data_IF_629724421133
#
_entry.id   IF_629724421133
#
_cell.length_a   1.000
_cell.length_b   1.000
_cell.length_c   1.000
_cell.angle_alpha   90.00
_cell.angle_beta   90.00
_cell.angle_gamma   90.00
#
_symmetry.space_group_name_H-M   'P 1'
#
loop_
_entity.id
_entity.type
_entity.pdbx_description
1 polymer ?
#
# COMPACT_ATOMS: atom_id res chain seq x y z
N UNK A 1 -3.31 -25.71 -20.16
CA UNK A 1 -3.23 -24.47 -20.28
C UNK A 1 -2.74 -23.88 -21.26
N UNK A 2 -1.54 -24.39 -21.83
CA UNK A 2 -1.07 -23.96 -23.13
C UNK A 2 -2.27 -24.89 -24.60
N UNK A 3 -2.56 -25.77 -24.04
CA UNK A 3 -4.09 -26.07 -24.77
C UNK A 3 -4.88 -25.23 -25.41
N UNK A 4 -5.07 -24.40 -24.24
CA UNK A 4 -6.66 -23.96 -23.93
C UNK A 4 -5.84 -22.32 -24.99
N UNK A 5 -4.81 -21.98 -24.99
CA UNK A 5 -4.52 -20.82 -24.95
C UNK A 5 -3.96 -20.76 -26.56
N UNK A 6 -3.37 -21.87 -27.23
CA UNK A 6 -3.25 -22.43 -28.65
C UNK A 6 -4.54 -22.59 -29.54
N UNK A 7 -5.99 -23.13 -29.05
CA UNK A 7 -7.23 -22.86 -29.18
C UNK A 7 -7.45 -21.23 -29.64
N UNK A 8 -6.89 -20.37 -28.57
CA UNK A 8 -7.60 -18.86 -28.62
C UNK A 8 -6.53 -17.86 -29.26
N UNK A 9 -5.09 -18.54 -30.12
CA UNK A 9 -4.16 -17.86 -30.78
C UNK A 9 -3.27 -16.90 -29.87
N UNK A 10 -3.63 -17.16 -28.92
CA UNK A 10 -2.81 -16.26 -27.61
C UNK A 10 -1.70 -17.12 -27.28
N UNK A 11 -0.51 -16.16 -27.62
CA UNK A 11 0.91 -16.76 -27.35
C UNK A 11 1.12 -16.72 -26.32
N UNK A 12 1.59 -18.19 -26.03
CA UNK A 12 2.00 -18.47 -24.34
C UNK A 12 3.45 -17.98 -24.17
N UNK A 13 3.54 -17.08 -23.51
CA UNK A 13 5.45 -16.66 -22.79
C UNK A 13 5.64 -17.65 -21.87
N UNK A 14 6.81 -18.15 -21.96
CA UNK A 14 7.81 -18.88 -20.95
C UNK A 14 7.80 -17.88 -19.41
N UNK A 15 7.69 -19.20 -18.70
CA UNK A 15 7.92 -18.41 -17.26
C UNK A 15 8.90 -17.85 -17.01
N UNK A 16 10.33 -18.07 -17.34
CA UNK A 16 11.18 -17.22 -17.70
C UNK A 16 11.18 -15.76 -17.57
N UNK A 17 10.64 -15.70 -18.46
CA UNK A 17 10.31 -14.49 -19.76
C UNK A 17 9.53 -13.41 -18.74
N UNK A 18 8.19 -14.09 -17.82
CA UNK A 18 7.38 -13.65 -17.48
C UNK A 18 7.94 -13.04 -15.74
N UNK A 19 8.82 -13.84 -15.19
CA UNK A 19 9.41 -13.58 -13.82
C UNK A 19 10.46 -12.36 -14.38
N UNK A 20 11.01 -12.14 -15.19
CA UNK A 20 11.85 -11.30 -15.68
C UNK A 20 11.12 -9.93 -15.96
N UNK A 21 10.13 -9.89 -16.57
CA UNK A 21 9.03 -8.85 -16.33
C UNK A 21 8.58 -8.13 -15.05
N UNK A 22 8.18 -9.34 -14.30
CA UNK A 22 7.50 -9.38 -12.78
C UNK A 22 8.45 -8.75 -12.04
N UNK A 23 10.14 -8.94 -11.89
CA UNK A 23 11.16 -8.73 -11.26
C UNK A 23 11.03 -7.48 -11.34
N UNK A 24 11.52 -6.37 -12.73
CA UNK A 24 11.78 -5.30 -13.28
C UNK A 24 10.31 -4.40 -12.78
N UNK A 25 8.96 -4.93 -12.64
CA UNK A 25 8.16 -3.98 -12.36
C UNK A 25 8.20 -4.08 -10.45
N UNK A 26 8.39 -5.21 -9.58
CA UNK A 26 8.71 -5.18 -8.69
C UNK A 26 9.39 -4.17 -8.15
N UNK A 27 11.04 -4.41 -9.05
CA UNK A 27 11.98 -2.86 -8.43
C UNK A 27 11.14 -1.64 -8.85
N UNK A 28 11.12 -1.60 -10.08
CA UNK A 28 10.21 -0.49 -10.14
C UNK A 28 9.47 0.42 -9.16
N UNK A 29 8.32 -0.50 -8.54
CA UNK A 29 7.42 -0.39 -7.37
C UNK A 29 8.32 0.21 -6.02
N UNK A 30 8.83 -0.77 -5.40
CA UNK A 30 10.01 -0.60 -4.70
C UNK A 30 10.84 0.95 -4.63
N UNK A 31 11.35 1.08 -5.63
CA UNK A 31 11.89 2.31 -6.00
C UNK A 31 10.88 3.76 -6.04
N UNK A 32 9.75 3.50 -6.69
CA UNK A 32 8.75 4.71 -6.30
C UNK A 32 8.08 4.71 -5.16
N UNK A 33 7.96 3.75 -4.26
CA UNK A 33 7.29 3.77 -2.88
C UNK A 33 8.39 4.38 -2.00
N UNK A 34 9.99 3.96 -1.95
CA UNK A 34 10.61 4.71 -1.26
C UNK A 34 10.46 6.21 -1.53
N UNK A 35 10.39 6.67 -2.89
CA UNK A 35 10.48 7.95 -2.99
C UNK A 35 9.10 8.90 -2.49
N UNK A 36 8.31 8.01 -2.91
CA UNK A 36 6.47 8.45 -2.09
C UNK A 36 6.96 8.59 -0.47
N UNK A 37 7.27 7.69 0.25
CA UNK A 37 7.83 7.90 1.56
C UNK A 37 8.37 8.63 1.96
N UNK A 38 9.46 8.78 1.44
CA UNK A 38 10.43 10.23 1.40
C UNK A 38 9.57 11.43 1.48
N UNK A 39 9.17 11.71 0.53
CA UNK A 39 7.79 12.89 0.56
C UNK A 39 7.36 13.08 1.60
N UNK A 40 6.10 12.07 2.15
CA UNK A 40 5.61 11.88 3.07
C UNK A 40 5.91 12.07 3.75
N UNK A 41 7.13 11.92 4.43
CA UNK A 41 8.18 12.21 5.71
C UNK A 41 8.21 13.59 5.82
N UNK A 42 9.22 14.30 4.77
CA UNK A 42 9.03 15.34 4.75
C UNK A 42 7.92 16.59 5.16
N UNK A 43 6.51 15.92 4.10
CA UNK A 43 5.21 16.70 4.83
C UNK A 43 4.87 16.53 6.11
N UNK A 44 5.15 15.53 6.44
CA UNK A 44 4.54 15.18 7.52
C UNK A 44 5.16 15.67 9.29
N UNK A 45 6.55 15.74 8.71
CA UNK A 45 7.58 16.92 9.46
C UNK A 45 7.38 18.41 9.60
N UNK A 46 7.36 18.36 8.28
CA UNK A 46 6.63 19.90 8.15
C UNK A 46 5.51 20.30 9.37
N UNK A 47 4.30 19.49 8.97
CA UNK A 47 3.03 19.42 9.19
C UNK A 47 2.94 19.51 10.89
N UNK A 48 3.47 18.18 11.68
CA UNK A 48 3.97 18.31 13.11
C UNK A 48 4.69 19.53 13.75
N UNK A 49 5.48 20.04 12.83
CA UNK A 49 5.96 21.68 13.68
C UNK A 49 5.62 22.45 13.26
N UNK A 50 4.55 22.78 12.40
CA UNK A 50 3.58 23.85 12.25
C UNK A 50 2.45 23.80 13.49
N UNK A 51 2.19 22.58 13.97
CA UNK A 51 1.23 22.18 14.92
C UNK A 51 1.35 22.24 16.41
N UNK A 52 3.08 22.11 16.23
CA UNK A 52 3.85 22.27 17.63
C UNK A 52 3.45 21.09 18.17
N UNK A 53 3.59 19.34 17.61
CA UNK A 53 3.57 18.56 18.10
C UNK A 53 5.01 18.16 18.11
N UNK A 54 5.11 18.41 18.94
CA UNK A 54 6.72 18.23 18.92
C UNK A 54 6.93 17.13 20.84
N UNK A 55 8.08 15.93 20.99
CA UNK A 55 7.53 15.31 21.97
C UNK A 55 9.15 16.36 23.02
N UNK A 56 9.15 16.02 23.78
CA UNK A 56 10.06 16.18 25.35
C UNK A 56 11.79 17.12 24.46
N UNK A 57 11.92 15.62 23.50
CA UNK A 57 13.47 15.58 22.83
C UNK A 57 13.47 16.20 21.67
N UNK A 58 12.65 16.82 21.19
CA UNK A 58 12.24 17.51 20.09
C UNK A 58 11.95 16.87 18.85
N UNK A 59 11.55 16.00 18.55
CA UNK A 59 11.11 14.95 17.52
C UNK A 59 9.14 15.40 17.68
N UNK A 60 8.94 15.53 15.95
CA UNK A 60 8.02 15.87 15.60
C UNK A 60 7.48 14.79 15.48
N UNK A 61 6.08 14.21 15.60
CA UNK A 61 5.72 13.37 15.67
C UNK A 61 3.69 13.46 15.34
N UNK A 62 2.94 12.75 14.55
CA UNK A 62 1.69 13.16 14.10
C UNK A 62 0.80 12.03 14.78
N UNK A 63 0.08 12.77 14.94
CA UNK A 63 -1.64 11.87 16.05
C UNK A 63 -2.06 10.82 15.05
N UNK A 64 -2.07 9.76 14.57
CA UNK A 64 -2.76 9.38 14.01
C UNK A 64 -3.61 7.98 14.74
N UNK A 65 -5.54 8.70 14.21
CA UNK A 65 -6.55 8.44 14.75
C UNK A 65 -7.04 6.65 13.97
N UNK A 66 -6.74 5.38 14.19
CA UNK A 66 -7.61 4.96 14.08
C UNK A 66 -9.01 4.92 14.11
N UNK A 67 -9.38 5.13 13.01
CA UNK A 67 -11.26 5.14 13.00
C UNK A 67 -11.04 3.59 12.93
N UNK A 68 -11.82 2.89 13.66
CA UNK A 68 -12.15 1.61 13.43
C UNK A 68 -12.94 1.00 12.14
N UNK A 69 -13.03 1.53 11.27
CA UNK A 69 -14.01 0.70 9.96
C UNK A 69 -13.47 0.19 9.70
N UNK A 70 -14.07 -1.43 9.37
CA UNK A 70 -13.74 -2.11 8.78
C UNK A 70 -15.66 -2.32 7.76
N UNK A 71 -15.22 -2.98 6.49
CA UNK A 71 -15.98 -3.18 5.87
C UNK A 71 -16.67 -4.37 6.05
N UNK A 72 -18.09 -4.52 7.07
CA UNK A 72 -19.18 -5.99 6.86
C UNK A 72 -19.06 -5.88 5.72
N UNK A 73 -18.52 -6.54 5.09
CA UNK A 73 -19.72 -7.19 3.62
C UNK A 73 -20.25 -8.61 3.62
N UNK A 74 -21.64 -8.60 3.39
CA UNK A 74 -22.35 -9.62 4.13
C UNK A 74 -22.24 -10.53 2.69
N UNK A 75 -21.96 -11.55 2.85
CA UNK A 75 -22.12 -12.65 1.32
C UNK A 75 -22.35 -13.56 1.83
N UNK A 76 -24.02 -13.57 2.21
CA UNK A 76 -24.84 -15.05 2.97
C UNK A 76 -23.99 -15.84 3.95
N UNK A 77 -22.39 -15.93 4.14
CA UNK A 77 -21.99 -16.55 5.04
C UNK A 77 -20.77 -15.39 5.54
N UNK A 78 -21.24 -15.16 7.01
CA UNK A 78 -20.19 -13.79 7.82
C UNK A 78 -18.31 -14.00 7.66
N UNK A 79 -18.05 -14.07 6.34
CA UNK A 79 -16.40 -14.12 5.96
C UNK A 79 -15.98 -13.29 7.07
N UNK A 80 -14.98 -12.86 7.97
CA UNK A 80 -14.49 -11.59 8.59
C UNK A 80 -12.99 -12.03 8.37
N UNK A 81 -12.91 -11.16 6.87
CA UNK A 81 -11.31 -11.12 6.60
C UNK A 81 -10.43 -10.63 7.94
N UNK A 82 -9.86 -11.34 8.58
CA UNK A 82 -8.37 -10.99 9.11
C UNK A 82 -7.44 -10.63 8.56
N UNK A 83 -7.51 -10.04 7.48
CA UNK A 83 -6.20 -9.23 6.77
C UNK A 83 -6.86 -7.90 6.72
N UNK A 84 -5.95 -6.98 7.51
CA UNK A 84 -5.67 -5.64 7.90
C UNK A 84 -6.26 -5.07 6.90
N UNK A 85 -6.88 -4.45 6.01
CA UNK A 85 -7.54 -3.12 5.72
C UNK A 85 -8.46 -1.86 6.51
N UNK A 86 -7.34 -1.64 7.57
CA UNK A 86 -7.94 -0.68 8.83
C UNK A 86 -7.48 0.86 7.53
N UNK A 87 -8.45 1.94 7.14
CA UNK A 87 -8.54 3.03 6.75
C UNK A 87 -7.79 3.52 7.79
N UNK A 88 -6.66 4.02 7.42
CA UNK A 88 -5.78 5.22 8.83
C UNK A 88 -5.84 6.24 7.90
N UNK A 89 -7.15 6.95 8.70
CA UNK A 89 -7.22 8.38 8.18
C UNK A 89 -6.48 9.42 9.44
N UNK A 90 -5.23 10.34 8.73
CA UNK A 90 -4.52 11.14 8.84
C UNK A 90 -5.63 12.09 9.42
N UNK A 91 -5.81 12.55 10.84
CA UNK A 91 -6.36 13.81 10.99
C UNK A 91 -5.52 15.23 11.50
N UNK A 92 -5.20 15.92 10.80
CA UNK A 92 -4.49 17.20 11.12
C UNK A 92 -5.48 17.86 11.75
N UNK A 93 -5.25 18.37 13.12
CA UNK A 93 -6.75 19.12 13.57
C UNK A 93 -6.58 20.34 13.55
#
# INVERSE_FOLDING_TARGET
>A
MKELFSMAEIPTMPSKAFLKEQDKNAQAWEVSALQKMEVAVNEEKMKALELGEVDKNGIPFITVTADGSWSKRSYKTNYSSLSLSGCVSLISK
#
